data_IF_090888256815
#
_entry.id   IF_090888256815
#
_cell.length_a   1.000
_cell.length_b   1.000
_cell.length_c   1.000
_cell.angle_alpha   90.00
_cell.angle_beta   90.00
_cell.angle_gamma   90.00
#
_symmetry.space_group_name_H-M   'P 1'
#
loop_
_entity.id
_entity.type
_entity.pdbx_description
1 polymer ?
#
# COMPACT_ATOMS: atom_id res chain seq x y z
N UNK A 1 -22.89 1.55 -24.61
CA UNK A 1 -21.98 1.04 -23.23
C UNK A 1 -22.06 2.36 -22.53
N UNK A 2 -22.34 2.58 -21.32
CA UNK A 2 -22.27 3.30 -20.56
C UNK A 2 -20.61 3.52 -19.83
N UNK A 3 -19.91 4.31 -20.75
CA UNK A 3 -18.41 4.55 -19.98
C UNK A 3 -18.48 4.80 -18.78
N UNK A 4 -18.33 4.06 -18.01
CA UNK A 4 -17.47 4.51 -16.65
C UNK A 4 -16.86 5.50 -16.37
N UNK A 5 -17.38 6.84 -16.01
CA UNK A 5 -16.40 7.95 -15.94
C UNK A 5 -15.35 7.38 -14.54
N UNK A 6 -14.33 7.21 -14.46
CA UNK A 6 -13.32 6.76 -13.47
C UNK A 6 -13.02 7.96 -13.01
N UNK A 7 -12.94 8.81 -12.10
CA UNK A 7 -12.47 9.90 -10.92
C UNK A 7 -11.07 10.01 -10.53
N UNK A 8 -10.21 10.87 -9.89
CA UNK A 8 -9.24 10.43 -9.17
C UNK A 8 -10.03 11.05 -7.64
N UNK A 9 -9.68 10.16 -6.38
CA UNK A 9 -9.45 10.34 -5.15
C UNK A 9 -8.23 10.17 -4.78
N UNK A 10 -7.62 11.30 -3.88
CA UNK A 10 -6.98 11.19 -2.68
C UNK A 10 -7.48 10.47 -1.21
N UNK A 11 -7.39 9.14 -0.85
CA UNK A 11 -7.79 8.65 -0.37
C UNK A 11 -6.76 8.68 1.14
N UNK A 12 -6.91 9.17 2.06
CA UNK A 12 -5.81 9.14 3.39
C UNK A 12 -6.63 8.51 4.74
N UNK A 13 -5.95 8.06 5.21
CA UNK A 13 -5.66 7.38 6.62
C UNK A 13 -4.66 7.66 7.50
N UNK A 14 -5.24 6.36 8.35
CA UNK A 14 -4.43 6.17 9.21
C UNK A 14 -4.10 4.25 9.74
N UNK A 15 -2.68 4.17 9.76
CA UNK A 15 -2.02 2.72 9.65
C UNK A 15 -1.58 2.56 11.01
N UNK A 16 -2.10 1.61 11.43
CA UNK A 16 -0.70 1.29 13.12
C UNK A 16 0.79 0.45 12.41
N UNK A 17 1.57 1.15 12.75
CA UNK A 17 2.73 0.77 12.22
C UNK A 17 3.27 -0.28 14.15
N UNK A 18 3.63 -1.17 13.66
CA UNK A 18 3.50 -2.64 14.87
C UNK A 18 5.62 -1.73 14.99
N UNK A 19 5.95 -1.49 14.23
CA UNK A 19 7.69 -1.64 14.76
C UNK A 19 8.16 -0.13 15.50
N UNK A 20 7.38 0.83 14.77
CA UNK A 20 7.06 2.21 15.34
C UNK A 20 6.28 2.50 17.24
N UNK A 21 5.09 0.98 17.19
CA UNK A 21 3.85 1.26 18.12
C UNK A 21 3.30 3.20 17.93
N UNK A 22 3.29 3.23 16.95
CA UNK A 22 2.43 4.52 16.58
C UNK A 22 1.62 4.72 15.41
N UNK A 23 0.78 5.42 14.88
CA UNK A 23 -0.08 5.44 14.25
C UNK A 23 0.71 6.36 13.05
N UNK A 24 0.80 5.69 11.66
CA UNK A 24 1.02 6.63 10.81
C UNK A 24 0.11 7.17 9.54
N UNK A 25 0.36 7.95 8.93
CA UNK A 25 -0.63 8.60 8.27
C UNK A 25 -0.25 8.15 6.50
N UNK A 26 -1.39 7.54 6.48
CA UNK A 26 -1.26 7.36 4.68
C UNK A 26 -2.31 7.68 4.01
N UNK A 27 -1.74 8.13 2.29
CA UNK A 27 -2.39 9.09 1.70
C UNK A 27 -1.61 8.15 0.06
N UNK A 28 -2.74 7.96 -0.45
CA UNK A 28 -2.41 7.29 -1.88
C UNK A 28 -3.68 7.59 -2.92
N UNK A 29 -3.43 7.99 -4.55
CA UNK A 29 -4.14 8.36 -5.35
C UNK A 29 -5.21 7.08 -5.81
N UNK A 30 -6.33 6.83 -6.39
CA UNK A 30 -6.82 5.92 -6.25
C UNK A 30 -8.03 6.30 -7.65
N UNK A 31 -7.53 5.64 -8.65
CA UNK A 31 -8.68 6.00 -9.95
C UNK A 31 -9.72 4.80 -9.75
N UNK A 32 -11.31 6.01 -9.32
CA UNK A 32 -12.18 5.20 -9.02
C UNK A 32 -13.77 5.92 -9.73
N UNK A 33 -15.14 5.10 -9.61
CA UNK A 33 -16.39 5.43 -10.03
C UNK A 33 -16.90 6.31 -9.02
N UNK A 34 -16.44 6.15 -7.20
CA UNK A 34 -17.21 6.37 -6.35
C UNK A 34 -15.70 6.55 -5.26
N UNK A 35 -16.52 7.20 -4.38
CA UNK A 35 -15.46 7.39 -3.08
C UNK A 35 -15.44 5.98 -1.79
N UNK A 36 -16.24 5.23 -1.83
CA UNK A 36 -16.57 4.37 -1.58
C UNK A 36 -15.25 2.57 -2.15
N UNK A 37 -15.62 2.80 -3.48
CA UNK A 37 -14.50 2.22 -4.11
C UNK A 37 -13.24 2.19 -4.00
N UNK A 38 -12.87 3.90 -3.86
CA UNK A 38 -11.60 4.42 -3.63
C UNK A 38 -11.38 3.97 -2.49
N UNK A 39 -11.57 4.25 -1.51
CA UNK A 39 -11.17 3.45 0.13
C UNK A 39 -11.30 2.02 -0.31
N UNK A 40 -12.08 1.12 -0.68
CA UNK A 40 -11.72 -0.16 -0.89
C UNK A 40 -10.94 -0.40 -1.44
N UNK A 41 -11.09 -0.02 -2.87
CA UNK A 41 -9.08 -0.43 -3.30
C UNK A 41 -8.30 0.58 -2.51
N UNK A 42 -8.30 1.51 -1.91
CA UNK A 42 -6.99 1.76 -1.10
C UNK A 42 -6.59 0.78 -0.09
N UNK A 43 -7.36 0.67 0.41
CA UNK A 43 -7.25 -0.42 1.90
C UNK A 43 -6.78 -2.19 0.84
N UNK A 44 -7.09 -2.72 -0.04
CA UNK A 44 -7.27 -3.76 -0.63
C UNK A 44 -5.98 -3.84 -0.90
N UNK A 45 -5.12 -2.65 -1.53
CA UNK A 45 -3.61 -2.31 -2.11
C UNK A 45 -3.08 -2.21 -1.21
N UNK A 46 -3.09 -1.67 0.14
CA UNK A 46 -2.46 -1.41 1.88
C UNK A 46 -2.25 -3.58 1.69
N UNK A 47 -3.43 -4.20 2.02
CA UNK A 47 -3.62 -5.48 2.67
C UNK A 47 -2.74 -6.37 1.48
N UNK A 48 -2.62 -6.22 0.40
CA UNK A 48 -1.94 -7.12 -0.73
C UNK A 48 -0.42 -6.19 -0.72
N UNK A 49 -0.36 -5.33 -0.85
CA UNK A 49 1.38 -4.81 -0.31
C UNK A 49 1.89 -5.22 1.12
N UNK A 50 0.80 -5.56 2.03
CA UNK A 50 1.23 -6.15 3.73
C UNK A 50 1.72 -7.63 3.42
N UNK A 51 0.75 -8.17 2.81
CA UNK A 51 1.55 -9.62 2.17
C UNK A 51 2.14 -10.30 1.37
N UNK A 52 2.28 -9.39 0.54
CA UNK A 52 3.34 -9.57 -0.48
C UNK A 52 4.41 -9.18 0.59
N UNK A 53 5.09 -8.10 1.62
CA UNK A 53 5.95 -8.11 1.89
C UNK A 53 6.33 -8.92 2.70
N UNK A 54 5.15 -9.45 3.73
CA UNK A 54 5.55 -10.42 4.69
C UNK A 54 5.88 -11.82 3.63
N UNK A 55 5.27 -12.06 2.62
CA UNK A 55 6.30 -13.04 1.83
C UNK A 55 7.67 -13.25 1.58
N UNK A 56 8.01 -11.88 0.85
CA UNK A 56 9.49 -11.30 0.94
C UNK A 56 10.04 -11.44 2.04
N UNK A 57 9.40 -11.24 2.92
CA UNK A 57 10.74 -11.28 4.59
C UNK A 57 10.74 -12.93 4.66
N UNK A 58 10.03 -13.45 4.87
CA UNK A 58 9.56 -15.20 4.67
C UNK A 58 10.61 -15.68 3.52
N UNK A 59 10.69 -15.37 2.46
CA UNK A 59 11.57 -16.04 2.03
C UNK A 59 13.09 -15.55 2.20
N UNK A 60 13.62 -14.35 2.73
CA UNK A 60 14.55 -13.87 2.82
C UNK A 60 15.35 -14.34 4.13
N UNK A 61 14.66 -14.87 4.94
CA UNK A 61 15.06 -15.44 6.17
C UNK A 61 15.57 -17.29 5.76
N UNK A 62 14.16 -17.52 4.86
CA UNK A 62 14.09 -19.00 4.41
C UNK A 62 16.11 -19.02 3.42
N UNK A 63 15.84 -18.01 2.73
CA UNK A 63 17.71 -18.29 1.94
C UNK A 63 18.71 -18.18 2.81
N UNK A 64 18.51 -17.43 4.00
CA UNK A 64 19.66 -16.92 5.11
C UNK A 64 19.77 -18.77 6.14
N UNK A 65 18.69 -19.30 6.20
CA UNK A 65 18.92 -20.20 7.04
C UNK A 65 19.15 -21.43 6.01
N UNK A 66 19.01 -21.51 4.62
CA UNK A 66 19.30 -22.06 3.47
C UNK A 66 20.98 -21.67 3.64
N UNK A 67 21.67 -20.83 4.09
CA UNK A 67 22.46 -20.29 3.35
C UNK A 67 23.25 -20.07 2.32
N UNK A 68 22.55 -19.78 1.54
CA UNK A 68 22.59 -18.98 0.24
C UNK A 68 22.87 -17.30 0.49
N UNK A 69 22.04 -16.84 1.26
CA UNK A 69 22.40 -15.21 1.65
C UNK A 69 22.79 -15.17 3.24
N UNK A 70 23.74 -13.80 3.77
CA UNK A 70 23.89 -13.30 4.62
C UNK A 70 23.10 -12.41 5.08
N UNK A 71 22.47 -12.29 5.91
CA UNK A 71 21.58 -11.19 6.43
C UNK A 71 22.32 -10.40 7.58
N UNK A 72 23.31 -10.77 7.99
CA UNK A 72 24.18 -10.03 8.52
C UNK A 72 25.09 -8.63 7.57
N UNK A 73 24.87 -9.09 6.30
CA UNK A 73 25.19 -8.10 5.31
C UNK A 73 24.47 -6.50 5.34
N UNK A 74 24.92 -5.66 5.59
CA UNK A 74 24.31 -4.37 6.01
C UNK A 74 23.09 -3.68 4.78
N UNK A 75 23.20 -4.53 3.54
CA UNK A 75 22.04 -3.73 2.51
C UNK A 75 21.05 -4.90 2.93
N UNK A 76 21.09 -6.25 2.74
CA UNK A 76 20.25 -7.13 2.89
C UNK A 76 19.20 -6.68 4.29
N UNK A 77 19.99 -6.76 5.59
CA UNK A 77 19.55 -6.47 6.94
C UNK A 77 18.59 -5.17 6.67
N UNK A 78 19.17 -4.36 5.83
CA UNK A 78 18.07 -2.89 5.84
C UNK A 78 16.63 -3.28 4.76
N UNK A 79 17.20 -4.11 4.11
CA UNK A 79 16.25 -4.64 3.48
C UNK A 79 15.13 -5.08 3.79
N UNK A 80 15.19 -6.43 5.03
CA UNK A 80 14.77 -6.82 5.90
C UNK A 80 13.94 -6.22 6.79
N UNK A 81 14.43 -5.30 7.26
CA UNK A 81 14.19 -4.26 8.31
C UNK A 81 13.05 -3.43 7.57
N UNK A 82 13.26 -2.98 6.67
CA UNK A 82 12.14 -2.13 5.70
C UNK A 82 10.88 -3.09 5.43
N UNK A 83 11.17 -4.38 5.32
CA UNK A 83 10.00 -5.32 4.46
C UNK A 83 9.33 -5.21 5.98
N UNK A 84 10.03 -5.65 7.13
CA UNK A 84 9.17 -5.98 8.59
C UNK A 84 8.91 -4.77 9.01
N UNK A 85 9.13 -3.00 8.92
CA UNK A 85 8.14 -2.20 8.97
C UNK A 85 7.05 -2.28 8.17
N UNK A 86 7.59 -2.21 7.14
CA UNK A 86 6.16 -2.10 6.21
C UNK A 86 4.91 -3.27 6.12
N UNK A 87 5.28 -4.43 7.04
CA UNK A 87 4.69 -5.71 7.01
C UNK A 87 3.66 -5.64 8.26
N UNK A 88 4.38 -4.46 9.24
CA UNK A 88 3.20 -4.13 10.22
C UNK A 88 2.59 -3.03 10.64
N UNK A 89 1.97 -2.39 8.61
CA UNK A 89 1.09 -1.44 8.62
C UNK A 89 -0.37 -2.09 8.63
N UNK A 90 -0.82 -1.90 9.77
CA UNK A 90 -2.04 -2.15 9.67
C UNK A 90 -3.55 -1.21 9.72
N UNK A 91 -4.28 -0.87 8.84
CA UNK A 91 -4.89 0.06 9.09
C UNK A 91 -6.08 -0.23 10.27
N UNK A 92 -6.25 0.61 10.66
CA UNK A 92 -6.96 0.93 12.61
C UNK A 92 -8.46 2.33 11.45
N UNK A 93 -9.15 1.82 12.50
CA UNK A 93 -10.29 3.07 12.24
C UNK A 93 -10.66 2.81 10.72
N UNK A 94 -10.40 1.69 9.86
CA UNK A 94 -11.47 1.96 8.77
C UNK A 94 -12.10 2.81 8.19
N UNK A 95 -13.09 3.34 9.07
CA UNK A 95 -14.14 4.12 8.97
C UNK A 95 -13.65 5.45 8.72
N UNK A 96 -12.63 5.63 9.46
CA UNK A 96 -11.80 7.10 9.32
C UNK A 96 -11.19 7.32 8.09
N UNK A 97 -11.12 6.63 7.51
CA UNK A 97 -10.67 6.82 6.02
C UNK A 97 -11.39 7.38 5.24
N UNK A 98 -10.90 8.64 4.47
CA UNK A 98 -11.96 9.71 3.47
C UNK A 98 -11.01 9.16 2.34
N UNK A 99 -12.23 9.43 1.12
CA UNK A 99 -11.44 9.64 -0.33
C UNK A 99 -12.25 10.72 -0.67
N UNK A 100 -11.04 11.57 -1.07
CA UNK A 100 -11.91 13.38 -1.68
C UNK A 100 -11.40 13.02 -2.99
N UNK A 101 -12.37 13.39 -3.60
CA UNK A 101 -12.35 13.83 -5.34
C UNK A 101 -11.39 14.92 -5.46
N UNK A 102 -10.25 14.37 -6.43
CA UNK A 102 -9.72 15.95 -6.85
C UNK A 102 -9.36 16.11 -8.33
N UNK A 103 -9.10 17.28 -8.50
CA UNK A 103 -9.31 17.58 -9.87
C UNK A 103 -7.58 18.08 -9.95
N UNK A 104 -6.93 17.27 -10.92
CA UNK A 104 -5.67 18.11 -11.16
C UNK A 104 -5.75 19.21 -12.60
N UNK A 105 -5.62 19.97 -11.97
CA UNK A 105 -5.71 21.14 -12.95
C UNK A 105 -4.92 21.09 -14.29
N UNK A 106 -4.84 20.78 -15.65
CA UNK A 106 -4.16 21.07 -16.32
C UNK A 106 -3.94 19.16 -16.98
N UNK A 107 -4.84 18.51 -16.63
CA UNK A 107 -4.44 16.48 -16.47
C UNK A 107 -5.72 16.42 -16.99
N UNK A 108 -6.20 15.86 -18.19
CA UNK A 108 -7.09 15.05 -18.38
C UNK A 108 -6.33 13.49 -18.03
N UNK A 109 -7.47 13.40 -17.08
CA UNK A 109 -6.50 11.48 -16.33
C UNK A 109 -7.50 10.45 -17.25
N UNK A 110 -6.46 10.28 -18.52
CA UNK A 110 -6.77 9.22 -19.80
C UNK A 110 -6.19 7.80 -19.02
N UNK A 111 -7.24 7.48 -18.24
CA UNK A 111 -7.02 6.01 -18.22
C UNK A 111 -7.23 5.11 -18.97
N UNK A 112 -5.92 4.63 -19.52
CA UNK A 112 -4.93 3.33 -20.46
C UNK A 112 -5.34 2.19 -19.89
N UNK A 113 -7.10 1.27 -19.90
CA UNK A 113 -7.29 0.48 -19.69
C UNK A 113 -6.09 -0.26 -20.78
N UNK A 114 -5.28 -0.98 -20.05
CA UNK A 114 -4.53 -2.16 -20.86
C UNK A 114 -5.83 -3.13 -20.57
N UNK A 115 -5.65 -3.56 -22.60
CA UNK A 115 -6.63 -4.87 -22.80
C UNK A 115 -6.60 -6.06 -22.13
#
# INVERSE_FOLDING_TARGET
>A
MATDVLKLFLVRGEAWNGYFRDMVPIESFVAASSSDQAKQTALRKLHEQRDENRRRAEELKQREEDGEIDLDRPDLRTSLSILNVANTLHPRNEKKWSATEVTLPGYEIHLVAKP
#
